data_IF_385614690002
#
_entry.id   IF_385614690002
#
_cell.length_a   1.000
_cell.length_b   1.000
_cell.length_c   1.000
_cell.angle_alpha   90.00
_cell.angle_beta   90.00
_cell.angle_gamma   90.00
#
_symmetry.space_group_name_H-M   'P 1'
#
loop_
_entity.id
_entity.type
_entity.pdbx_description
1 polymer ?
#
# COMPACT_ATOMS: atom_id res chain seq x y z
N UNK A 1 -15.60 -0.83 -6.79
CA UNK A 1 -14.01 -0.19 -7.29
C UNK A 1 -14.00 -1.09 -9.11
N UNK A 2 -14.54 -2.17 -8.87
CA UNK A 2 -14.72 -3.07 -10.05
C UNK A 2 -15.02 -2.45 -11.01
N UNK A 3 -16.13 -1.94 -10.93
CA UNK A 3 -17.45 -1.52 -11.65
C UNK A 3 -16.51 -0.37 -12.79
N UNK A 4 -16.13 0.85 -12.03
CA UNK A 4 -15.18 1.97 -12.05
C UNK A 4 -13.93 1.52 -13.23
N UNK A 5 -13.13 0.60 -13.08
CA UNK A 5 -11.92 0.36 -13.36
C UNK A 5 -12.12 -0.42 -14.85
N UNK A 6 -13.74 -1.29 -14.80
CA UNK A 6 -14.12 -2.04 -16.05
C UNK A 6 -14.24 -0.58 -17.28
N UNK A 7 -15.14 0.22 -16.43
CA UNK A 7 -15.30 1.35 -17.65
C UNK A 7 -14.29 2.06 -18.02
N UNK A 8 -13.08 2.27 -17.20
CA UNK A 8 -12.18 3.39 -17.59
C UNK A 8 -11.05 2.40 -18.40
N UNK A 9 -11.65 1.22 -18.20
CA UNK A 9 -10.35 0.18 -19.36
C UNK A 9 -11.10 -0.34 -20.74
N UNK A 10 -12.43 -0.16 -20.70
CA UNK A 10 -13.42 0.03 -21.84
C UNK A 10 -13.34 1.62 -22.47
N UNK A 11 -12.89 2.55 -21.94
CA UNK A 11 -13.12 4.02 -22.44
C UNK A 11 -11.88 4.33 -23.41
N UNK A 12 -10.23 3.28 -22.61
CA UNK A 12 -9.32 3.53 -22.86
C UNK A 12 -8.93 2.78 -23.89
N UNK A 13 -9.37 1.81 -24.04
CA UNK A 13 -9.62 0.62 -25.13
C UNK A 13 -10.04 1.41 -26.67
N UNK A 14 -11.18 1.94 -26.16
CA UNK A 14 -12.17 2.33 -27.29
C UNK A 14 -11.52 3.89 -27.74
N UNK A 15 -10.98 4.78 -27.25
CA UNK A 15 -10.16 5.70 -27.75
C UNK A 15 -8.68 5.27 -28.43
N UNK A 16 -8.12 4.01 -27.72
CA UNK A 16 -7.12 3.51 -28.57
C UNK A 16 -7.32 3.11 -29.82
N UNK A 17 -8.79 2.47 -30.12
CA UNK A 17 -9.02 1.59 -31.10
C UNK A 17 -9.23 2.68 -32.11
N UNK A 18 -10.20 4.13 -32.09
CA UNK A 18 -9.97 5.33 -32.71
C UNK A 18 -9.12 6.43 -33.18
N UNK A 19 -8.12 6.09 -31.95
CA UNK A 19 -6.48 6.44 -32.45
C UNK A 19 -5.60 5.86 -33.63
N UNK A 20 -5.97 4.49 -33.37
CA UNK A 20 -5.42 3.72 -34.78
C UNK A 20 -6.20 3.97 -35.42
N UNK A 21 -7.49 3.59 -35.73
CA UNK A 21 -8.17 3.93 -37.37
C UNK A 21 -7.92 5.65 -38.04
N UNK A 22 -7.38 6.90 -37.44
CA UNK A 22 -7.34 7.92 -37.55
C UNK A 22 -5.65 7.97 -38.37
N UNK A 23 -4.97 7.36 -37.32
CA UNK A 23 -3.73 7.06 -37.97
C UNK A 23 -3.51 6.31 -39.24
N UNK A 24 -4.27 5.23 -39.41
CA UNK A 24 -4.42 4.33 -40.47
C UNK A 24 -4.90 5.62 -41.55
N UNK A 25 -5.86 6.22 -41.80
CA UNK A 25 -6.57 6.84 -42.52
C UNK A 25 -5.62 8.30 -42.76
N UNK A 26 -4.55 8.29 -42.40
CA UNK A 26 -4.07 9.55 -42.39
C UNK A 26 -4.02 10.70 -41.85
N UNK A 27 -5.06 10.71 -41.10
CA UNK A 27 -5.47 11.48 -40.15
C UNK A 27 -4.63 11.80 -38.78
N UNK A 28 -3.77 12.67 -38.34
CA UNK A 28 -3.17 12.80 -37.58
C UNK A 28 -4.26 13.23 -36.59
N UNK A 29 -4.82 12.65 -35.15
CA UNK A 29 -6.25 12.92 -34.24
C UNK A 29 -5.09 14.50 -33.42
N UNK A 30 -5.93 15.85 -34.06
CA UNK A 30 -5.81 16.48 -32.80
C UNK A 30 -5.60 15.54 -31.52
N UNK A 31 -4.42 15.62 -30.99
CA UNK A 31 -4.53 15.14 -29.26
C UNK A 31 -5.75 15.36 -28.81
N UNK A 32 -6.24 13.85 -27.79
CA UNK A 32 -7.28 14.41 -26.99
C UNK A 32 -6.84 14.88 -26.00
N UNK A 33 -7.58 15.88 -25.76
CA UNK A 33 -6.55 16.89 -24.25
C UNK A 33 -6.99 16.02 -23.34
N UNK A 34 -6.32 14.89 -23.18
CA UNK A 34 -6.33 14.37 -22.14
C UNK A 34 -4.79 14.50 -21.31
N UNK A 35 -5.20 14.78 -19.33
CA UNK A 35 -3.63 15.24 -18.85
C UNK A 35 -2.82 14.21 -19.05
N UNK A 36 -2.96 12.76 -18.98
CA UNK A 36 -2.10 11.64 -18.89
C UNK A 36 -2.83 10.97 -19.75
N UNK A 37 -1.41 10.42 -20.56
CA UNK A 37 -1.40 9.34 -21.96
C UNK A 37 -2.61 7.99 -22.15
N UNK A 38 -2.96 7.65 -22.82
CA UNK A 38 -4.23 6.40 -23.16
C UNK A 38 -3.41 5.45 -22.45
N UNK A 39 -2.29 4.94 -22.22
CA UNK A 39 -1.80 3.65 -21.85
C UNK A 39 -1.66 3.91 -20.05
N UNK A 40 -1.43 4.90 -19.68
CA UNK A 40 -1.99 5.53 -18.07
C UNK A 40 -3.28 4.92 -18.01
N UNK A 41 -4.59 5.21 -18.57
CA UNK A 41 -5.67 4.93 -17.96
C UNK A 41 -5.87 3.32 -18.30
N UNK A 42 -5.45 2.90 -19.13
CA UNK A 42 -5.35 1.13 -19.47
C UNK A 42 -4.82 0.89 -18.15
N UNK A 43 -3.23 0.83 -18.30
CA UNK A 43 -2.81 0.13 -17.21
C UNK A 43 -3.32 0.53 -15.65
N UNK A 44 -3.85 1.58 -15.34
CA UNK A 44 -4.23 2.15 -14.26
C UNK A 44 -5.41 1.42 -13.98
N UNK A 45 -5.99 1.61 -14.72
CA UNK A 45 -7.83 0.48 -14.67
C UNK A 45 -7.49 -1.16 -14.47
N UNK A 46 -6.61 -1.98 -14.96
CA UNK A 46 -6.09 -2.90 -14.24
C UNK A 46 -5.29 -3.14 -13.60
N UNK A 47 -4.62 -2.14 -12.62
CA UNK A 47 -3.83 -2.06 -11.70
C UNK A 47 -4.84 -2.21 -10.05
N UNK A 48 -5.90 -1.19 -10.93
CA UNK A 48 -6.69 -0.84 -9.89
C UNK A 48 -8.00 -2.50 -9.47
N UNK A 49 -8.01 -2.68 -10.33
CA UNK A 49 -9.00 -3.97 -10.66
C UNK A 49 -8.43 -5.33 -10.09
N UNK A 50 -6.97 -5.69 -10.27
CA UNK A 50 -5.97 -6.30 -9.94
C UNK A 50 -5.76 -6.45 -8.29
N UNK A 51 -5.64 -4.65 -7.78
CA UNK A 51 -5.80 -4.77 -6.51
C UNK A 51 -7.21 -5.22 -6.14
N UNK A 52 -8.12 -4.60 -6.19
CA UNK A 52 -9.91 -4.97 -5.92
C UNK A 52 -9.79 -6.89 -5.60
N UNK A 53 -9.34 -7.69 -6.73
CA UNK A 53 -9.23 -8.73 -6.40
C UNK A 53 -8.93 -9.60 -5.59
N UNK A 54 -7.31 -8.79 -5.46
CA UNK A 54 -6.75 -9.39 -4.10
C UNK A 54 -6.80 -9.13 -3.21
N UNK A 55 -7.89 -8.48 -2.94
CA UNK A 55 -8.67 -7.59 -1.55
C UNK A 55 -9.76 -8.81 -1.30
N UNK A 56 -10.15 -9.48 -2.49
CA UNK A 56 -11.29 -10.42 -2.05
C UNK A 56 -10.50 -11.74 -2.34
N UNK A 57 -9.45 -12.19 -2.25
CA UNK A 57 -8.90 -13.30 -2.22
C UNK A 57 -8.50 -14.26 -3.72
N UNK A 58 -9.55 -13.22 -4.56
CA UNK A 58 -9.40 -13.82 -6.00
C UNK A 58 -7.91 -13.86 -6.59
N UNK A 59 -6.72 -14.56 -6.41
CA UNK A 59 -5.82 -14.37 -6.70
C UNK A 59 -5.14 -14.78 -8.44
N UNK A 60 -5.87 -15.68 -8.60
CA UNK A 60 -6.13 -16.02 -10.22
C UNK A 60 -6.47 -14.86 -11.02
N UNK A 61 -7.52 -14.39 -10.65
CA UNK A 61 -8.15 -12.92 -11.54
C UNK A 61 -7.18 -11.94 -11.08
N UNK A 62 -6.82 -11.45 -10.02
CA UNK A 62 -5.62 -10.42 -9.59
C UNK A 62 -4.48 -10.74 -10.67
N UNK A 63 -4.29 -11.67 -10.77
CA UNK A 63 -2.70 -12.36 -11.93
C UNK A 63 -3.23 -12.16 -13.18
N UNK A 64 -4.15 -12.53 -13.57
CA UNK A 64 -4.88 -11.61 -14.97
C UNK A 64 -4.76 -10.43 -15.22
N UNK A 65 -4.96 -9.27 -14.32
CA UNK A 65 -5.09 -7.72 -14.42
C UNK A 65 -3.63 -8.01 -14.25
N UNK A 66 -2.84 -8.15 -13.61
CA UNK A 66 -1.40 -7.40 -13.12
C UNK A 66 -0.73 -8.32 -14.79
N UNK A 67 -1.12 -9.40 -15.51
CA UNK A 67 -0.36 -9.46 -16.73
C UNK A 67 -1.09 -9.07 -17.86
N UNK A 68 -2.40 -8.14 -17.51
CA UNK A 68 -3.03 -7.45 -18.42
C UNK A 68 -1.78 -5.63 -18.84
N UNK A 69 -1.39 -5.06 -17.49
CA UNK A 69 -0.51 -3.72 -17.43
C UNK A 69 0.62 -4.65 -17.41
N UNK A 70 1.33 -5.60 -17.58
CA UNK A 70 2.86 -5.86 -17.56
C UNK A 70 3.58 -5.53 -18.55
N UNK A 71 2.71 -6.03 -19.57
CA UNK A 71 3.08 -5.78 -21.44
C UNK A 71 2.52 -4.66 -21.75
N UNK A 72 2.78 -3.31 -21.84
CA UNK A 72 2.13 -2.32 -22.58
C UNK A 72 3.04 -2.14 -23.95
N UNK A 73 3.66 -3.11 -24.33
CA UNK A 73 4.18 -2.34 -25.38
C UNK A 73 3.77 -2.21 -26.87
N UNK A 74 2.75 -3.67 -27.32
CA UNK A 74 1.54 -3.06 -28.06
C UNK A 74 0.63 -1.66 -28.08
N UNK A 75 0.98 -0.92 -27.14
CA UNK A 75 0.68 0.58 -26.78
C UNK A 75 1.45 1.88 -27.82
N UNK A 76 1.05 1.35 -28.93
CA UNK A 76 2.48 2.33 -29.69
C UNK A 76 1.61 4.13 -29.86
N UNK A 77 2.07 4.59 -29.25
CA UNK A 77 2.67 5.94 -29.37
C UNK A 77 3.98 6.50 -29.10
N UNK A 78 4.36 7.20 -30.05
CA UNK A 78 5.49 7.42 -30.23
C UNK A 78 6.24 8.56 -29.26
N UNK A 79 5.48 9.12 -27.59
CA UNK A 79 5.78 10.16 -27.07
C UNK A 79 6.60 9.34 -25.93
N UNK A 80 7.90 9.91 -25.37
CA UNK A 80 8.75 9.08 -24.65
C UNK A 80 7.64 9.13 -23.16
N UNK A 81 6.74 10.09 -22.77
CA UNK A 81 6.06 9.89 -21.81
C UNK A 81 5.19 8.58 -21.56
N UNK A 82 5.16 7.54 -22.48
CA UNK A 82 4.54 6.48 -22.46
C UNK A 82 5.58 5.36 -22.23
N UNK A 83 6.55 5.49 -22.42
CA UNK A 83 7.82 4.92 -22.00
C UNK A 83 7.95 4.69 -20.29
N UNK A 84 8.16 5.95 -20.06
CA UNK A 84 8.19 6.21 -18.77
C UNK A 84 6.70 4.75 -17.69
N UNK A 85 5.73 5.36 -18.44
CA UNK A 85 4.20 4.59 -17.30
C UNK A 85 4.41 3.27 -18.07
N UNK A 86 4.95 2.90 -19.00
CA UNK A 86 5.25 1.33 -19.50
C UNK A 86 5.97 0.73 -18.22
N UNK A 87 6.98 1.69 -18.00
CA UNK A 87 8.51 0.60 -17.19
C UNK A 87 7.78 0.99 -15.97
N UNK A 88 7.32 1.97 -15.41
CA UNK A 88 6.71 1.74 -13.82
C UNK A 88 5.31 1.15 -13.96
N UNK A 89 4.75 0.43 -14.35
CA UNK A 89 3.80 -0.68 -14.67
C UNK A 89 4.35 -2.03 -14.49
N UNK A 90 5.31 -2.10 -15.63
CA UNK A 90 6.16 -3.29 -15.32
C UNK A 90 6.91 -3.91 -13.86
N UNK A 91 7.77 -2.74 -13.10
CA UNK A 91 8.02 -2.65 -12.32
C UNK A 91 6.84 -2.89 -10.90
N UNK A 92 5.68 -2.27 -10.62
CA UNK A 92 4.35 -2.22 -9.68
C UNK A 92 4.07 -4.05 -10.29
N UNK A 93 4.03 -3.93 -11.69
CA UNK A 93 3.53 -5.83 -11.88
C UNK A 93 4.61 -6.71 -11.19
N UNK A 94 5.75 -6.37 -10.99
CA UNK A 94 6.77 -7.36 -10.39
C UNK A 94 7.03 -7.37 -9.02
N UNK A 95 6.11 -6.32 -8.28
CA UNK A 95 6.11 -6.30 -7.25
C UNK A 95 4.70 -7.26 -6.55
N UNK A 96 3.96 -6.63 -7.42
CA UNK A 96 2.53 -7.29 -7.22
C UNK A 96 2.16 -8.91 -7.56
N UNK A 97 3.41 -9.50 -8.51
CA UNK A 97 3.39 -10.85 -8.79
C UNK A 97 3.77 -11.65 -7.51
N UNK A 98 4.64 -10.77 -6.89
CA UNK A 98 5.66 -11.48 -5.47
C UNK A 98 4.72 -11.15 -4.34
N UNK A 99 4.15 -10.38 -4.38
CA UNK A 99 2.93 -10.20 -3.18
C UNK A 99 1.50 -11.71 -3.61
N UNK A 100 1.14 -11.49 -4.50
CA UNK A 100 0.10 -12.50 -4.80
C UNK A 100 1.38 -13.91 -4.44
N UNK A 101 2.33 -14.19 -4.81
CA UNK A 101 2.84 -15.73 -4.36
C UNK A 101 3.37 -15.60 -2.82
N UNK A 102 3.37 -14.69 -1.87
CA UNK A 102 3.61 -14.79 -0.99
C UNK A 102 2.28 -14.83 -0.21
N UNK A 103 0.95 -14.27 -0.37
CA UNK A 103 -0.49 -14.68 -0.36
C UNK A 103 -1.03 -16.01 -0.18
N UNK A 104 -0.56 -16.46 -1.42
CA UNK A 104 -0.53 -18.10 -2.44
C UNK A 104 0.29 -18.85 -1.24
N UNK A 105 1.02 -18.34 -0.23
CA UNK A 105 1.76 -19.25 0.71
C UNK A 105 2.94 -19.59 0.45
N UNK A 106 3.46 -18.99 -0.86
CA UNK A 106 5.11 -19.14 -1.22
C UNK A 106 5.97 -18.12 -0.58
N UNK A 107 6.45 -18.76 0.83
CA UNK A 107 7.11 -17.59 1.91
C UNK A 107 8.34 -17.58 1.09
N UNK A 108 9.25 -18.48 0.66
CA UNK A 108 10.12 -18.76 0.30
C UNK A 108 10.44 -17.24 -0.79
N UNK A 109 9.50 -16.23 -1.36
CA UNK A 109 9.65 -15.46 -1.90
C UNK A 109 9.82 -14.12 -1.17
N UNK A 110 9.59 -14.32 0.05
CA UNK A 110 10.03 -12.89 0.93
C UNK A 110 10.87 -12.19 1.29
N UNK A 111 12.22 -12.48 0.97
CA UNK A 111 13.12 -11.81 0.48
C UNK A 111 13.39 -11.56 -0.05
N UNK A 112 13.35 -11.96 -1.95
CA UNK A 112 13.11 -11.23 -3.01
C UNK A 112 11.97 -10.04 -2.97
N UNK A 113 10.45 -10.23 -2.49
CA UNK A 113 10.03 -9.49 -2.29
C UNK A 113 10.34 -8.08 -1.70
N UNK A 114 11.19 -8.18 -0.31
CA UNK A 114 11.75 -7.70 0.24
C UNK A 114 12.86 -6.28 -0.12
N UNK A 115 13.35 -6.98 -1.09
CA UNK A 115 14.31 -6.34 -2.17
C UNK A 115 13.94 -5.88 -2.88
N UNK A 116 13.01 -6.58 -3.71
CA UNK A 116 11.96 -5.14 -4.90
C UNK A 116 11.12 -4.47 -4.29
N UNK A 117 10.79 -4.74 -3.39
CA UNK A 117 10.46 -3.25 -1.95
C UNK A 117 11.12 -2.08 -2.10
N UNK A 118 12.12 -2.24 -1.27
CA UNK A 118 13.21 -1.85 -0.96
C UNK A 118 13.92 -0.63 -2.17
N UNK A 119 13.78 -1.46 -3.52
CA UNK A 119 14.11 -1.00 -4.65
C UNK A 119 13.22 0.08 -5.23
N UNK A 120 11.62 -0.29 -5.31
CA UNK A 120 11.23 0.70 -5.55
C UNK A 120 10.31 1.54 -4.35
N UNK A 121 10.97 3.09 -4.59
CA UNK A 121 10.53 4.01 -3.28
C UNK A 121 9.10 4.44 -3.14
N UNK A 122 8.26 4.30 -4.43
CA UNK A 122 6.89 4.68 -4.43
C UNK A 122 6.22 4.17 -3.76
N UNK A 123 6.15 2.91 -3.50
CA UNK A 123 4.94 1.92 -2.59
C UNK A 123 4.98 1.28 -1.37
N UNK A 124 6.10 2.07 -0.78
CA UNK A 124 6.76 1.68 0.76
C UNK A 124 6.10 0.92 1.64
N UNK A 125 4.97 1.93 1.85
CA UNK A 125 4.48 1.82 3.22
C UNK A 125 3.54 1.16 2.67
N UNK A 126 2.62 0.65 2.04
CA UNK A 126 1.61 -0.62 1.54
C UNK A 126 2.22 -2.11 1.92
N UNK A 127 3.34 -1.48 0.82
CA UNK A 127 4.43 -3.21 0.38
C UNK A 127 4.88 -3.19 2.01
N UNK A 128 5.32 -2.54 2.82
CA UNK A 128 6.10 -3.14 4.48
C UNK A 128 4.42 -3.56 5.43
N UNK A 129 3.55 -3.19 5.02
CA UNK A 129 2.46 -3.05 5.95
C UNK A 129 1.77 -5.13 5.40
N UNK A 130 1.89 -5.36 4.06
CA UNK A 130 2.01 -6.71 3.46
C UNK A 130 2.95 -7.49 3.76
N UNK A 131 4.25 -7.06 3.99
CA UNK A 131 5.25 -8.13 4.58
C UNK A 131 4.98 -8.67 5.86
N UNK A 132 4.86 -7.20 7.27
CA UNK A 132 5.10 -7.90 8.43
C UNK A 132 3.02 -8.85 8.29
N UNK A 133 2.44 -8.26 7.48
CA UNK A 133 1.18 -9.27 7.57
C UNK A 133 1.47 -10.63 7.19
N UNK A 134 2.04 -10.81 6.22
CA UNK A 134 2.53 -12.30 5.64
C UNK A 134 3.19 -12.62 6.85
N UNK A 135 4.48 -12.61 7.41
CA UNK A 135 4.93 -12.38 8.42
C UNK A 135 4.11 -12.92 9.83
N UNK A 136 2.90 -12.13 10.00
CA UNK A 136 2.35 -12.71 11.24
C UNK A 136 1.09 -13.83 10.81
N UNK A 137 0.69 -13.75 9.29
CA UNK A 137 -0.07 -15.24 8.89
C UNK A 137 0.34 -16.41 9.47
N UNK A 138 2.16 -16.81 8.75
CA UNK A 138 2.89 -17.79 8.90
C UNK A 138 3.74 -18.00 10.17
N UNK A 139 3.94 -16.69 10.83
CA UNK A 139 4.49 -16.70 12.50
C UNK A 139 5.79 -17.19 11.72
N UNK A 140 6.41 -16.32 10.70
CA UNK A 140 7.68 -15.73 10.18
C UNK A 140 8.19 -14.94 11.10
N UNK A 141 9.56 -15.09 11.59
CA UNK A 141 10.84 -14.64 11.82
C UNK A 141 10.64 -13.40 10.48
N UNK A 142 11.01 -12.30 11.31
CA UNK A 142 11.52 -11.17 10.02
C UNK A 142 12.31 -9.62 10.95
N UNK A 143 13.10 -10.43 12.52
CA UNK A 143 13.74 -9.39 12.95
C UNK A 143 14.77 -8.61 12.36
N UNK A 144 15.43 -9.65 11.08
CA UNK A 144 16.60 -8.98 10.85
C UNK A 144 16.32 -7.81 9.36
N UNK A 145 14.94 -8.09 9.03
CA UNK A 145 14.16 -7.13 7.90
C UNK A 145 13.87 -5.78 8.84
N UNK A 146 13.72 -5.83 9.62
CA UNK A 146 12.61 -4.72 10.68
C UNK A 146 13.55 -3.66 10.59
N UNK A 147 14.64 -3.65 10.46
CA UNK A 147 15.97 -2.11 10.77
C UNK A 147 15.88 -1.40 9.93
N UNK A 148 15.33 -2.46 8.24
CA UNK A 148 15.97 -2.05 7.07
C UNK A 148 14.38 -1.25 7.12
N UNK A 149 13.10 -2.13 7.39
CA UNK A 149 11.82 -0.95 7.12
C UNK A 149 11.58 -0.16 7.99
N UNK A 150 12.50 -0.32 9.37
CA UNK A 150 12.23 1.75 10.18
C UNK A 150 13.15 2.19 9.33
N UNK A 151 14.22 2.11 8.63
CA UNK A 151 15.17 3.09 7.91
C UNK A 151 14.00 3.66 6.44
N UNK A 152 13.68 2.90 6.31
CA UNK A 152 12.30 3.43 4.96
C UNK A 152 11.23 4.06 5.89
N UNK A 153 10.86 3.75 6.46
CA UNK A 153 9.77 4.40 6.96
C UNK A 153 10.46 5.95 7.88
N UNK A 154 11.51 6.19 8.42
CA UNK A 154 12.56 7.58 8.82
C UNK A 154 12.23 8.06 7.46
N UNK A 155 12.46 7.51 6.46
CA UNK A 155 12.33 8.52 4.73
C UNK A 155 11.27 8.78 4.44
N UNK A 156 10.45 8.56 5.23
CA UNK A 156 8.73 8.76 4.38
C UNK A 156 8.73 10.07 5.33
N UNK A 157 8.67 11.36 4.56
CA UNK A 157 8.29 12.61 4.59
C UNK A 157 7.10 12.76 5.36
N UNK A 158 6.91 13.79 6.53
CA UNK A 158 5.55 13.92 7.08
C UNK A 158 4.41 14.27 6.41
N UNK A 159 4.40 14.84 5.00
CA UNK A 159 3.56 15.11 4.26
C UNK A 159 3.21 13.85 3.41
N UNK A 160 4.60 12.98 3.01
CA UNK A 160 4.07 11.28 2.38
C UNK A 160 3.20 10.36 3.39
N UNK A 161 3.52 10.44 4.81
CA UNK A 161 2.53 9.85 5.91
C UNK A 161 1.16 10.19 6.43
N UNK A 162 0.96 11.15 6.19
CA UNK A 162 -0.38 12.12 6.13
C UNK A 162 -0.99 11.67 4.55
N UNK A 163 -0.58 11.98 3.41
CA UNK A 163 -1.43 11.02 2.26
C UNK A 163 -1.76 9.99 2.40
N UNK A 164 -0.51 8.99 3.16
CA UNK A 164 -0.84 7.46 3.55
C UNK A 164 -1.29 7.17 4.50
N UNK A 165 -1.55 7.90 5.78
CA UNK A 165 -1.78 7.67 6.77
C UNK A 165 -2.62 6.52 7.14
N UNK A 166 -3.88 5.98 6.40
CA UNK A 166 -4.11 4.82 6.56
C UNK A 166 -3.36 3.34 6.67
N UNK A 167 -2.36 3.62 5.41
CA UNK A 167 -1.14 2.75 5.44
C UNK A 167 -0.45 2.89 6.52
N UNK A 168 -0.22 3.71 7.22
CA UNK A 168 0.68 4.01 8.24
C UNK A 168 0.49 3.09 9.48
N UNK A 169 -0.89 3.86 10.00
CA UNK A 169 -1.85 3.25 11.11
C UNK A 169 -1.72 1.74 10.71
N UNK A 170 -2.30 1.20 9.51
CA UNK A 170 -2.00 -0.12 9.34
C UNK A 170 -0.58 -0.48 9.95
N UNK A 171 0.45 -0.67 9.17
CA UNK A 171 1.79 -0.77 9.54
C UNK A 171 1.45 -1.04 11.28
N UNK A 172 2.18 0.10 11.99
CA UNK A 172 1.69 0.10 13.43
C UNK A 172 0.71 -0.91 13.71
N UNK A 173 -0.11 -1.06 13.71
CA UNK A 173 -1.15 -2.11 14.06
C UNK A 173 -0.30 -3.47 13.23
N UNK A 174 -0.13 -3.93 12.15
CA UNK A 174 0.66 -5.00 11.94
C UNK A 174 1.57 -5.30 12.97
N UNK A 175 2.33 -4.28 13.06
CA UNK A 175 3.95 -4.45 14.06
C UNK A 175 3.49 -4.99 15.08
N UNK A 176 2.32 -3.54 15.98
CA UNK A 176 1.79 -4.03 17.48
C UNK A 176 1.34 -5.78 17.70
N UNK A 177 1.17 -6.79 16.31
CA UNK A 177 0.20 -8.12 16.50
C UNK A 177 1.64 -8.84 16.22
N UNK A 178 2.65 -8.36 15.27
CA UNK A 178 3.88 -9.36 15.54
C UNK A 178 4.76 -9.12 16.53
N UNK A 179 4.58 -7.83 17.28
CA UNK A 179 5.64 -8.02 18.35
C UNK A 179 4.57 -8.52 19.83
N UNK A 180 3.41 -8.61 20.18
CA UNK A 180 2.34 -9.42 21.05
C UNK A 180 2.82 -10.93 20.50
N UNK A 181 2.28 -10.81 19.69
CA UNK A 181 2.44 -12.85 19.33
C UNK A 181 3.59 -13.35 19.58
N UNK A 182 4.46 -12.62 19.88
CA UNK A 182 6.25 -12.98 20.21
C UNK A 182 6.27 -12.52 21.47
N UNK A 183 5.68 -12.06 22.40
CA UNK A 183 5.90 -11.78 24.06
C UNK A 183 6.20 -10.82 24.02
N UNK A 184 6.53 -9.88 23.46
CA UNK A 184 7.41 -8.70 23.17
C UNK A 184 7.00 -7.55 23.36
N UNK A 185 5.94 -7.52 24.60
CA UNK A 185 4.96 -6.36 24.91
C UNK A 185 5.58 -5.24 24.85
N UNK A 186 6.87 -5.07 25.59
CA UNK A 186 7.47 -3.35 25.73
C UNK A 186 7.11 -2.75 24.39
N UNK A 187 8.16 -3.37 23.37
CA UNK A 187 7.95 -3.11 21.87
C UNK A 187 6.41 -2.99 21.15
N UNK A 188 5.81 -3.41 21.63
CA UNK A 188 3.79 -3.62 21.09
C UNK A 188 3.41 -2.54 22.07
N UNK A 189 3.81 -2.38 22.86
CA UNK A 189 3.09 -1.11 23.80
C UNK A 189 3.81 0.13 23.19
N UNK A 190 4.96 0.25 22.60
CA UNK A 190 5.70 1.70 21.83
C UNK A 190 5.02 1.89 20.34
N UNK A 191 4.82 0.92 19.63
CA UNK A 191 3.87 1.14 18.59
C UNK A 191 2.63 1.32 19.67
N UNK A 192 1.91 0.62 19.92
CA UNK A 192 0.60 1.46 20.79
C UNK A 192 0.54 2.64 20.62
N UNK A 193 1.50 3.39 21.37
CA UNK A 193 1.36 4.76 22.11
C UNK A 193 2.04 5.50 20.67
N UNK A 194 2.71 5.61 19.17
CA UNK A 194 2.63 5.93 18.45
C UNK A 194 1.12 6.02 17.75
N UNK A 195 0.70 4.96 17.27
CA UNK A 195 -0.50 5.26 17.12
C UNK A 195 -1.43 5.86 17.86
N UNK A 196 -1.65 5.85 19.30
CA UNK A 196 -2.81 6.53 19.83
C UNK A 196 -2.14 8.36 19.28
N UNK A 197 -0.75 8.48 19.83
CA UNK A 197 -0.59 9.96 19.27
C UNK A 197 -0.91 10.14 17.66
N UNK A 198 -0.44 9.45 16.92
CA UNK A 198 -0.68 9.84 15.57
C UNK A 198 -2.55 10.16 14.91
N UNK A 199 -3.27 9.06 15.76
CA UNK A 199 -4.54 9.02 15.63
C UNK A 199 -5.01 10.38 16.02
N UNK A 200 -4.83 10.90 17.39
CA UNK A 200 -4.82 12.21 18.22
C UNK A 200 -4.81 12.97 17.06
N UNK A 201 -3.75 13.33 16.49
CA UNK A 201 -3.09 14.45 15.94
C UNK A 201 -3.70 14.27 14.87
N UNK A 202 -4.45 13.18 13.73
CA UNK A 202 -5.17 13.29 12.41
C UNK A 202 -6.34 13.41 12.72
N UNK A 203 -6.92 13.25 13.97
CA UNK A 203 -8.69 13.37 14.39
C UNK A 203 -9.01 12.11 13.41
N UNK A 204 -8.79 10.68 13.92
CA UNK A 204 -8.60 9.30 13.60
C UNK A 204 -9.17 9.23 14.03
N UNK A 205 -10.98 8.68 14.69
CA UNK A 205 -11.39 8.52 15.59
C UNK A 205 -11.56 7.02 15.99
N UNK A 206 -11.63 6.36 14.56
CA UNK A 206 -11.50 5.11 14.81
C UNK A 206 -10.13 4.47 15.11
N UNK A 207 -9.07 4.45 14.70
CA UNK A 207 -7.69 4.43 15.05
C UNK A 207 -7.52 4.83 16.64
N UNK A 208 -7.82 5.59 17.10
CA UNK A 208 -7.90 6.55 18.38
C UNK A 208 -8.66 5.15 19.02
N UNK A 209 -9.55 4.85 19.13
CA UNK A 209 -10.62 3.54 19.63
C UNK A 209 -9.81 2.34 19.41
N UNK A 210 -9.12 1.79 18.11
CA UNK A 210 -7.95 0.59 18.63
C UNK A 210 -6.90 0.87 19.37
N UNK A 211 -6.55 2.01 19.30
CA UNK A 211 -4.97 2.21 20.21
C UNK A 211 -5.23 1.80 21.59
N UNK A 212 -6.80 2.89 22.07
CA UNK A 212 -7.28 2.81 23.19
C UNK A 212 -7.70 1.20 23.81
N UNK A 213 -7.76 0.43 22.86
CA UNK A 213 -8.57 -0.93 22.93
C UNK A 213 -7.44 -1.59 22.95
N UNK A 214 -6.51 -1.68 22.46
CA UNK A 214 -5.27 -2.88 22.25
C UNK A 214 -4.30 -2.22 23.67
N UNK A 215 -4.13 -0.83 24.28
CA UNK A 215 -3.19 -0.64 25.18
C UNK A 215 -4.01 -1.53 26.47
N UNK A 216 -5.70 -1.14 26.54
CA UNK A 216 -6.42 -1.82 27.67
C UNK A 216 -6.08 -3.24 27.18
N UNK A 217 -6.14 -3.58 26.44
CA UNK A 217 -5.89 -5.25 26.87
C UNK A 217 -4.22 -5.96 26.87
N UNK A 218 -3.21 -4.80 26.49
CA UNK A 218 -1.99 -5.16 27.26
C UNK A 218 -1.50 -4.76 28.10
N UNK A 219 -2.21 -3.57 28.90
CA UNK A 219 -2.09 -3.07 30.25
C UNK A 219 -1.21 -3.81 31.21
N UNK A 220 -1.24 -4.93 31.42
CA UNK A 220 -0.34 -5.83 32.60
C UNK A 220 1.12 -5.77 32.23
N UNK A 221 0.98 -5.24 30.85
CA UNK A 221 2.65 -5.62 30.37
C UNK A 221 3.17 -4.25 30.38
N UNK A 222 2.38 -2.98 30.55
CA UNK A 222 2.92 -1.95 30.49
C UNK A 222 3.70 -1.44 31.13
N UNK A 223 4.94 -0.91 31.00
CA UNK A 223 5.45 -0.08 32.02
C UNK A 223 5.02 1.17 32.87
N UNK A 224 5.68 2.03 34.18
CA UNK A 224 5.19 2.87 34.29
C UNK A 224 5.17 4.27 33.58
N UNK A 225 6.23 3.90 32.44
CA UNK A 225 6.40 5.03 31.52
C UNK A 225 5.36 4.83 30.65
N UNK A 226 4.79 3.78 30.43
CA UNK A 226 3.92 3.68 28.97
C UNK A 226 2.19 3.83 29.71
N UNK A 227 2.50 3.38 30.98
CA UNK A 227 1.10 3.90 31.38
C UNK A 227 0.98 5.75 31.54
N UNK A 228 2.00 6.28 31.95
CA UNK A 228 2.25 7.79 31.97
C UNK A 228 2.39 8.26 30.72
N UNK A 229 2.91 8.01 29.81
CA UNK A 229 2.90 8.26 28.25
C UNK A 229 1.14 8.15 27.90
N UNK A 230 0.49 7.12 28.17
CA UNK A 230 -1.10 6.74 27.26
C UNK A 230 -1.97 8.09 28.13
N UNK A 231 -1.87 8.09 29.53
CA UNK A 231 -2.66 8.81 30.24
C UNK A 231 -2.20 10.49 29.74
N UNK A 232 -1.18 11.27 29.48
CA UNK A 232 -0.82 12.34 29.20
C UNK A 232 -1.55 12.25 27.43
N UNK A 233 -1.57 11.16 26.50
CA UNK A 233 -2.25 11.57 25.27
C UNK A 233 -3.83 11.27 25.40
N UNK A 234 -4.57 10.37 26.31
CA UNK A 234 -5.88 10.49 26.37
C UNK A 234 -6.46 11.90 27.55
N UNK A 235 -5.76 12.31 28.22
CA UNK A 235 -6.14 14.21 28.67
C UNK A 235 -5.93 14.53 26.99
N UNK A 236 -4.79 14.74 26.53
CA UNK A 236 -4.46 15.80 25.57
C UNK A 236 -6.13 15.84 24.67
N UNK A 237 -6.23 14.33 24.05
CA UNK A 237 -6.99 14.04 23.71
C UNK A 237 -9.02 14.42 24.14
N UNK A 238 -9.08 14.79 25.38
CA UNK A 238 -10.08 15.05 26.07
C UNK A 238 -10.01 16.20 26.32
N UNK A 239 -9.47 17.46 26.26
CA UNK A 239 -9.37 18.73 26.07
C UNK A 239 -9.62 19.01 24.83
N UNK A 240 -9.60 18.60 23.74
CA UNK A 240 -9.60 18.88 23.06
C UNK A 240 -10.88 19.03 22.37
N UNK A 241 -11.79 18.11 22.89
CA UNK A 241 -13.11 17.56 22.55
C UNK A 241 -13.93 18.62 23.63
N UNK A 242 -13.75 19.15 24.62
CA UNK A 242 -14.32 20.12 26.06
C UNK A 242 -14.19 21.53 25.57
N UNK A 243 -13.80 21.85 24.40
CA UNK A 243 -13.38 23.57 23.95
C UNK A 243 -13.66 23.26 23.03
#
# INVERSE_FOLDING_TARGET
MITHADHLAFLADKAYQLQQRFLKDGIHPKRLQMNLPLVHYYGYSHMMKGIAYKRMGEYELARDCISAYTNLDWFDDPNDAEYHFRNRFRSVARLQLLELELLSGHIDKLYEYTHALLEHKLDTLPGLVTLIRIANLHDLLIDDLLPLLAQSIRQITSDQKLRHLSAYHMYLLELIKYHASRYRYGQAMDHVLELLSSAIQHNSGNDFKKSVGLFEQYRIHASKDHIRQYQELVESALREVLV
#
